data_IF_766268968671
#
_entry.id   IF_766268968671
#
_cell.length_a   1.000
_cell.length_b   1.000
_cell.length_c   1.000
_cell.angle_alpha   90.00
_cell.angle_beta   90.00
_cell.angle_gamma   90.00
#
_symmetry.space_group_name_H-M   'P 1'
#
loop_
_entity.id
_entity.type
_entity.pdbx_description
1 polymer ?
#
# COMPACT_ATOMS: atom_id res chain seq x y z
N UNK A 1 -9.08 -23.35 -3.86
CA UNK A 1 -8.29 -21.86 -3.86
C UNK A 1 -7.22 -21.93 -3.93
N UNK A 2 -6.44 -21.44 -4.66
CA UNK A 2 -5.00 -21.23 -5.07
C UNK A 2 -4.28 -20.67 -3.60
N UNK A 3 -3.77 -20.72 -3.42
CA UNK A 3 -2.76 -20.09 -2.38
C UNK A 3 -2.65 -18.95 -2.17
N UNK A 4 -1.98 -18.28 -3.54
CA UNK A 4 -1.77 -17.02 -4.43
C UNK A 4 -2.99 -16.28 -4.35
N UNK A 5 -3.79 -16.72 -5.11
CA UNK A 5 -5.32 -16.16 -5.06
C UNK A 5 -5.88 -16.13 -3.72
N UNK A 6 -5.59 -16.72 -2.26
CA UNK A 6 -6.42 -16.54 -1.37
C UNK A 6 -5.68 -15.34 -0.60
N UNK A 7 -4.28 -15.22 -0.57
CA UNK A 7 -3.47 -14.45 0.04
C UNK A 7 -3.25 -12.99 -1.16
N UNK A 8 -3.74 -13.14 -2.26
CA UNK A 8 -4.21 -11.83 -2.82
C UNK A 8 -5.52 -11.18 -2.72
N UNK A 9 -6.84 -11.77 -2.57
CA UNK A 9 -7.58 -11.76 -2.01
C UNK A 9 -7.48 -11.27 -0.47
N UNK A 10 -7.43 -11.72 0.35
CA UNK A 10 -6.99 -11.32 1.67
C UNK A 10 -6.24 -10.05 1.98
N UNK A 11 -5.23 -10.22 1.24
CA UNK A 11 -4.24 -8.60 1.59
C UNK A 11 -4.74 -7.18 0.80
N UNK A 12 -5.66 -7.27 -0.35
CA UNK A 12 -6.83 -6.61 -0.96
C UNK A 12 -7.65 -6.29 -0.02
N UNK A 13 -8.27 -7.43 0.61
CA UNK A 13 -9.36 -6.82 2.29
C UNK A 13 -8.11 -5.65 3.09
N UNK A 14 -7.33 -6.10 3.41
CA UNK A 14 -6.67 -5.86 4.44
C UNK A 14 -6.27 -4.39 4.17
N UNK A 15 -5.38 -4.22 3.42
CA UNK A 15 -5.02 -3.11 2.98
C UNK A 15 -6.11 -1.80 2.49
N UNK A 16 -7.45 -2.19 1.97
CA UNK A 16 -8.74 -1.40 2.00
C UNK A 16 -9.07 -0.43 3.20
N UNK A 17 -8.90 -1.51 4.27
CA UNK A 17 -10.00 -1.52 5.79
C UNK A 17 -8.72 -0.79 5.89
N UNK A 18 -7.60 -1.11 6.23
CA UNK A 18 -6.35 0.15 6.89
C UNK A 18 -6.43 1.07 5.96
N UNK A 19 -6.73 1.31 4.34
CA UNK A 19 -6.70 2.93 4.19
C UNK A 19 -7.91 3.79 5.08
N UNK A 20 -9.33 2.95 4.69
CA UNK A 20 -10.42 3.60 5.39
C UNK A 20 -9.91 4.30 6.68
N UNK A 21 -9.08 2.94 7.79
CA UNK A 21 -9.31 3.75 8.88
C UNK A 21 -8.30 4.53 8.95
N UNK A 22 -7.23 4.60 8.34
CA UNK A 22 -6.65 6.03 7.93
C UNK A 22 -7.00 7.07 7.89
N UNK A 23 -7.78 6.97 6.51
CA UNK A 23 -8.87 7.98 6.74
C UNK A 23 -9.61 8.85 7.58
N UNK A 24 -10.03 7.89 8.30
CA UNK A 24 -11.13 8.21 9.42
C UNK A 24 -10.66 8.98 10.66
N UNK A 25 -9.10 8.15 11.32
CA UNK A 25 -8.29 8.76 12.34
C UNK A 25 -7.67 9.80 12.44
N UNK A 26 -7.37 10.43 10.86
CA UNK A 26 -6.48 11.42 10.82
C UNK A 26 -4.96 11.11 11.46
N UNK A 27 -4.57 9.94 10.66
CA UNK A 27 -3.58 9.53 11.34
C UNK A 27 -2.54 9.86 10.02
N UNK A 28 -1.07 10.21 10.41
CA UNK A 28 -0.06 10.52 9.21
C UNK A 28 0.50 9.80 8.24
N UNK A 29 0.26 10.27 7.53
CA UNK A 29 0.57 9.27 5.88
C UNK A 29 1.94 8.25 6.24
N UNK A 30 2.95 8.66 6.91
CA UNK A 30 4.18 7.82 7.36
C UNK A 30 3.38 6.54 8.06
N UNK A 31 2.40 6.89 8.58
CA UNK A 31 2.74 5.51 9.58
C UNK A 31 1.25 4.82 8.53
N UNK A 32 0.29 5.27 7.97
CA UNK A 32 0.06 4.79 6.71
C UNK A 32 0.31 3.74 5.77
N UNK A 33 1.36 4.22 5.39
CA UNK A 33 2.13 3.92 4.36
C UNK A 33 3.23 2.54 4.83
N UNK A 34 4.12 2.88 6.09
CA UNK A 34 4.83 2.36 6.50
C UNK A 34 3.90 0.98 6.78
N UNK A 35 2.92 1.22 7.51
CA UNK A 35 1.95 0.00 8.22
C UNK A 35 1.47 -1.03 6.99
N UNK A 36 1.05 -0.33 5.54
CA UNK A 36 0.64 -1.12 4.84
C UNK A 36 2.40 -1.81 3.91
N UNK A 37 2.99 -1.44 3.63
CA UNK A 37 4.50 -1.79 3.52
C UNK A 37 4.70 -3.11 4.42
N UNK A 38 4.69 -3.23 5.75
CA UNK A 38 4.80 -3.79 6.51
C UNK A 38 3.56 -5.22 6.30
N UNK A 39 2.61 -4.78 6.27
CA UNK A 39 1.36 -6.31 5.56
C UNK A 39 1.72 -7.09 4.13
N UNK A 40 2.46 -5.92 3.61
CA UNK A 40 2.80 -6.62 2.12
C UNK A 40 3.97 -7.76 2.29
N UNK A 41 4.73 -7.20 3.17
CA UNK A 41 6.13 -8.43 3.50
C UNK A 41 5.69 -8.93 3.83
N UNK A 42 4.74 -8.98 5.28
CA UNK A 42 4.48 -10.39 5.86
C UNK A 42 3.59 -11.22 4.90
N UNK A 43 2.73 -10.77 4.10
CA UNK A 43 2.18 -11.74 3.29
C UNK A 43 3.34 -12.67 2.70
N UNK A 44 3.85 -11.83 2.07
CA UNK A 44 4.80 -12.51 0.82
C UNK A 44 6.13 -13.46 1.42
N UNK A 45 6.38 -12.91 2.85
CA UNK A 45 7.20 -14.03 3.67
C UNK A 45 6.56 -15.10 3.83
N UNK A 46 5.12 -15.13 4.24
CA UNK A 46 4.27 -16.51 4.41
C UNK A 46 4.22 -16.91 3.30
N UNK A 47 3.99 -16.57 2.14
CA UNK A 47 4.01 -17.40 0.76
C UNK A 47 5.44 -18.09 0.90
N UNK A 48 6.55 -17.23 0.94
CA UNK A 48 7.72 -17.74 0.31
C UNK A 48 7.73 -19.27 1.61
N UNK A 49 7.27 -18.91 2.61
CA UNK A 49 7.62 -20.25 3.68
C UNK A 49 6.77 -21.21 3.29
N UNK A 50 5.52 -21.30 2.30
CA UNK A 50 4.90 -21.74 2.23
C UNK A 50 5.29 -22.54 0.62
N UNK A 51 6.97 -21.96 0.16
CA UNK A 51 6.59 -22.72 -1.21
C UNK A 51 6.34 -22.00 -2.18
N UNK A 52 5.92 -20.92 -2.87
CA UNK A 52 5.88 -20.22 -3.40
C UNK A 52 6.73 -19.36 -4.25
N UNK A 53 7.14 -19.35 -5.48
CA UNK A 53 8.39 -18.70 -6.13
C UNK A 53 8.49 -17.30 -5.40
N UNK A 54 10.07 -16.92 -5.91
CA UNK A 54 10.29 -15.90 -5.21
C UNK A 54 9.50 -14.69 -6.61
N UNK A 55 9.40 -14.59 -7.56
CA UNK A 55 8.87 -14.15 -8.97
C UNK A 55 7.18 -14.12 -8.77
N UNK A 56 6.50 -14.97 -8.04
CA UNK A 56 4.96 -14.65 -7.85
C UNK A 56 4.65 -14.32 -6.90
N UNK A 57 5.81 -14.09 -5.74
CA UNK A 57 5.50 -13.18 -4.35
C UNK A 57 5.93 -11.94 -4.45
N UNK A 58 7.10 -11.64 -5.49
CA UNK A 58 7.84 -10.40 -6.05
C UNK A 58 5.86 -9.66 -6.45
N UNK A 59 5.56 -10.34 -8.08
CA UNK A 59 4.65 -9.92 -8.38
C UNK A 59 3.22 -9.57 -7.81
N UNK A 60 3.09 -10.30 -7.05
CA UNK A 60 1.31 -10.39 -5.83
C UNK A 60 2.21 -8.83 -5.12
N UNK A 61 3.39 -8.60 -4.13
CA UNK A 61 3.53 -7.74 -3.17
C UNK A 61 3.61 -6.50 -4.25
N UNK A 62 3.98 -6.87 -5.42
CA UNK A 62 3.92 -5.49 -6.63
C UNK A 62 2.26 -4.83 -6.56
N UNK A 63 1.51 -6.03 -7.14
CA UNK A 63 -0.29 -5.56 -7.29
C UNK A 63 -0.83 -5.19 -5.92
N UNK A 64 -0.36 -5.68 -4.97
CA UNK A 64 -0.62 -4.77 -3.64
C UNK A 64 -0.49 -3.76 -3.22
N UNK A 65 1.27 -3.66 -3.87
CA UNK A 65 1.80 -2.10 -3.29
C UNK A 65 1.08 -0.96 -4.53
N UNK A 66 0.54 -1.36 -5.22
CA UNK A 66 -0.09 -0.06 -6.55
C UNK A 66 -1.43 -0.60 -6.24
N UNK A 67 -2.18 -1.30 -5.61
CA UNK A 67 -3.20 -1.09 -5.17
C UNK A 67 -3.58 -0.13 -3.85
N UNK A 68 -2.65 -0.33 -2.92
CA UNK A 68 -2.35 0.72 -2.02
C UNK A 68 -1.99 2.19 -2.26
N UNK A 69 -1.05 2.21 -3.51
CA UNK A 69 -0.42 4.03 -3.93
C UNK A 69 -1.97 4.47 -4.35
N UNK A 70 -2.62 3.86 -5.48
CA UNK A 70 -4.13 4.17 -6.17
C UNK A 70 -4.78 4.72 -4.83
N UNK A 71 -4.96 3.64 -4.10
CA UNK A 71 -6.05 4.15 -2.86
C UNK A 71 -5.65 5.34 -1.86
N UNK A 72 -4.22 5.51 -1.82
CA UNK A 72 -3.95 6.76 -0.81
C UNK A 72 -3.53 8.07 -2.14
N UNK A 73 -3.38 7.51 -3.00
CA UNK A 73 -3.84 9.17 -4.17
C UNK A 73 -4.96 9.35 -4.19
N UNK A 74 -5.98 8.59 -4.34
CA UNK A 74 -7.27 9.15 -4.71
C UNK A 74 -7.90 9.47 -3.12
N UNK A 75 -7.56 9.13 -1.92
CA UNK A 75 -7.79 9.56 -0.80
C UNK A 75 -7.03 10.96 -1.07
N UNK A 76 -5.61 11.28 -0.80
CA UNK A 76 -5.28 12.57 -1.26
C UNK A 76 -5.83 13.87 -2.06
N UNK A 77 -6.36 13.13 -3.11
CA UNK A 77 -7.16 14.12 -4.20
C UNK A 77 -8.60 14.84 -3.67
N UNK A 78 -9.40 13.77 -2.92
CA UNK A 78 -10.35 13.46 -2.65
C UNK A 78 -10.67 14.92 -1.54
N UNK A 79 -9.66 14.98 -0.56
CA UNK A 79 -9.16 15.71 0.83
C UNK A 79 -8.19 16.70 0.59
N UNK A 80 -7.98 17.17 -0.86
CA UNK A 80 -7.13 18.69 -0.66
C UNK A 80 -7.98 19.46 -1.68
N UNK A 81 -8.16 20.64 -1.07
CA UNK A 81 -8.90 21.60 -2.43
C UNK A 81 -7.82 22.39 -3.14
N UNK A 82 -7.37 21.56 -3.99
CA UNK A 82 -5.99 22.17 -4.95
C UNK A 82 -5.79 21.51 -6.28
N UNK A 83 -5.32 21.63 -7.08
CA UNK A 83 -5.01 21.32 -8.25
C UNK A 83 -5.06 19.54 -8.25
N UNK A 84 -5.77 19.03 -8.88
CA UNK A 84 -6.13 17.23 -8.62
C UNK A 84 -4.48 16.65 -8.80
N UNK A 85 -3.83 17.38 -10.17
CA UNK A 85 -2.76 16.72 -10.81
C UNK A 85 -1.66 17.49 -10.31
N UNK A 86 -1.08 18.07 -9.68
CA UNK A 86 -0.57 19.10 -8.62
C UNK A 86 -0.82 18.09 -7.25
N UNK A 87 -1.76 17.98 -6.71
CA UNK A 87 -2.00 16.30 -5.49
C UNK A 87 -1.23 15.21 -5.88
N UNK A 88 -1.46 14.91 -6.83
CA UNK A 88 -1.46 13.25 -7.28
C UNK A 88 0.17 13.59 -7.45
N UNK A 89 0.77 14.36 -7.82
CA UNK A 89 2.24 14.32 -8.42
C UNK A 89 2.94 14.10 -6.96
N UNK A 90 2.38 15.19 -6.30
CA UNK A 90 3.42 15.42 -5.05
C UNK A 90 3.03 14.26 -3.88
N UNK A 91 1.52 13.75 -4.09
CA UNK A 91 1.40 12.17 -3.23
C UNK A 91 1.64 11.15 -3.60
N UNK A 92 2.27 11.36 -4.78
CA UNK A 92 2.54 10.28 -5.72
C UNK A 92 4.49 9.94 -5.65
N UNK A 93 5.01 11.36 -4.95
CA UNK A 93 6.62 11.32 -4.22
C UNK A 93 6.33 10.72 -2.82
N UNK A 94 5.61 11.55 -2.44
CA UNK A 94 5.68 11.20 -0.99
C UNK A 94 5.33 9.80 -0.30
N UNK A 95 4.50 9.10 -1.55
CA UNK A 95 4.07 7.70 -1.22
C UNK A 95 5.00 6.86 -1.61
N UNK A 96 6.03 6.97 -2.40
CA UNK A 96 6.96 6.43 -2.89
C UNK A 96 8.28 6.18 -2.18
N UNK A 97 8.33 7.78 -1.44
CA UNK A 97 9.46 7.68 -0.66
C UNK A 97 9.50 7.19 0.99
N UNK A 98 8.24 7.41 1.50
CA UNK A 98 7.49 6.76 2.55
C UNK A 98 7.59 5.63 2.41
N UNK A 99 7.48 4.55 1.49
CA UNK A 99 7.14 3.29 1.19
C UNK A 99 8.42 2.40 1.18
N UNK A 100 9.49 3.24 0.43
CA UNK A 100 10.86 2.91 0.27
C UNK A 100 11.47 3.16 1.44
N UNK A 101 11.60 4.17 1.81
CA UNK A 101 12.47 4.70 2.96
C UNK A 101 11.98 4.71 4.76
N UNK A 102 10.31 4.45 4.85
CA UNK A 102 10.24 4.72 6.26
C UNK A 102 10.26 6.28 7.00
N UNK A 103 10.61 6.83 6.38
CA UNK A 103 10.63 8.26 7.02
C UNK A 103 10.25 9.67 5.36
N UNK A 104 9.72 10.30 6.00
CA UNK A 104 9.04 11.78 5.11
C UNK A 104 10.22 12.58 4.44
N UNK A 105 10.24 12.21 2.83
CA UNK A 105 10.94 13.24 2.24
C UNK A 105 11.22 14.67 3.03
N UNK A 106 12.98 15.02 2.89
CA UNK A 106 12.98 16.02 3.30
C UNK A 106 13.24 17.64 2.44
#
# INVERSE_FOLDING_TARGET
>A
MDKLEFAEGLGKKIIKDQSIFFETEDNGDLEHITNIKRIIVSISDYLSSEGISEDQTNNLADNLRELARQAYLDSCIENRNEDKDVVKEESEVWFEYIYENEEYPE
#
